data_IF_461685956096
#
_entry.id   IF_461685956096
#
_cell.length_a   1.000
_cell.length_b   1.000
_cell.length_c   1.000
_cell.angle_alpha   90.00
_cell.angle_beta   90.00
_cell.angle_gamma   90.00
#
_symmetry.space_group_name_H-M   'P 1'
#
loop_
_entity.id
_entity.type
_entity.pdbx_description
1 polymer ?
#
# COMPACT_ATOMS: atom_id res chain seq x y z
N UNK A 1 7.41 12.29 -9.28
CA UNK A 1 7.49 10.45 -9.45
C UNK A 1 7.77 10.18 -8.07
N UNK A 2 7.23 9.11 -7.29
CA UNK A 2 7.27 8.58 -6.16
C UNK A 2 8.34 7.88 -6.14
N UNK A 3 9.25 8.06 -5.54
CA UNK A 3 10.31 6.52 -5.17
C UNK A 3 9.80 5.32 -5.03
N UNK A 4 10.53 3.90 -5.42
CA UNK A 4 9.97 2.40 -5.51
C UNK A 4 9.58 2.32 -4.25
N UNK A 5 10.38 2.83 -3.32
CA UNK A 5 9.74 2.26 -1.61
C UNK A 5 8.93 3.15 -1.25
N UNK A 6 8.36 4.05 -1.87
CA UNK A 6 6.97 4.57 -1.22
C UNK A 6 5.87 4.50 -1.71
N UNK A 7 4.67 4.17 -1.52
CA UNK A 7 3.09 3.89 -2.19
C UNK A 7 2.22 4.95 -1.50
N UNK A 8 1.49 5.81 -2.20
CA UNK A 8 0.59 6.22 -1.96
C UNK A 8 -1.10 6.06 -2.46
N UNK A 9 -1.71 5.31 -0.87
CA UNK A 9 -3.09 5.15 -1.42
C UNK A 9 -3.94 5.94 -0.73
N UNK A 10 -5.33 6.10 -1.97
CA UNK A 10 -6.03 7.51 -1.06
C UNK A 10 -7.49 6.51 -1.61
N UNK A 11 -7.87 6.54 -0.25
CA UNK A 11 -9.09 5.84 -0.01
C UNK A 11 -10.81 7.19 0.06
N UNK A 12 -11.40 6.55 -0.69
CA UNK A 12 -12.46 7.39 -0.53
C UNK A 12 -13.77 6.16 -0.39
N UNK A 13 -14.48 6.89 0.87
CA UNK A 13 -15.94 6.34 0.76
C UNK A 13 -16.85 6.86 0.86
N UNK A 14 -17.96 6.48 0.58
CA UNK A 14 -19.50 7.34 0.51
C UNK A 14 -20.37 6.25 1.01
N UNK A 15 -21.42 6.75 1.12
CA UNK A 15 -23.30 5.67 1.05
C UNK A 15 -22.98 5.71 -0.57
N UNK A 16 -23.66 4.76 -1.06
CA UNK A 16 -24.04 4.21 -2.91
C UNK A 16 -24.57 5.94 -3.17
N UNK A 17 -23.95 5.68 -4.55
CA UNK A 17 -24.59 7.07 -5.53
C UNK A 17 -23.83 8.47 -4.63
N UNK A 18 -23.15 8.29 -3.20
CA UNK A 18 -22.95 10.09 -3.05
C UNK A 18 -21.27 10.71 -3.28
N UNK A 19 -20.40 9.82 -3.42
CA UNK A 19 -19.08 9.47 -3.99
C UNK A 19 -18.82 10.87 -4.80
N UNK A 20 -18.36 12.13 -3.78
CA UNK A 20 -18.17 13.66 -4.57
C UNK A 20 -19.16 14.39 -3.75
N UNK A 21 -19.77 13.89 -2.40
CA UNK A 21 -20.87 14.39 -1.63
C UNK A 21 -19.81 14.62 -0.59
N UNK A 22 -20.54 15.77 0.07
CA UNK A 22 -20.29 15.75 2.02
C UNK A 22 -20.34 15.05 2.61
N UNK A 23 -21.01 13.65 2.53
CA UNK A 23 -20.61 12.37 3.24
C UNK A 23 -19.68 11.49 2.64
N UNK A 24 -18.69 11.99 1.51
CA UNK A 24 -17.72 11.49 1.15
C UNK A 24 -16.51 11.52 2.20
N UNK A 25 -15.48 10.16 3.18
CA UNK A 25 -14.44 10.72 3.40
C UNK A 25 -13.40 10.01 3.03
N UNK A 26 -12.57 10.45 3.14
CA UNK A 26 -11.24 10.40 2.76
C UNK A 26 -10.06 10.11 3.46
N UNK A 27 -9.45 8.86 3.26
CA UNK A 27 -7.69 8.52 3.61
C UNK A 27 -6.83 8.35 2.90
N UNK A 28 -5.62 8.88 3.42
CA UNK A 28 -4.52 8.90 2.65
C UNK A 28 -3.41 7.69 3.56
N UNK A 29 -3.21 7.00 2.70
CA UNK A 29 -1.81 5.93 3.45
C UNK A 29 -1.45 5.97 2.68
N UNK A 30 0.31 6.34 3.22
CA UNK A 30 1.42 6.58 3.14
C UNK A 30 2.47 4.72 3.83
N UNK A 31 2.85 3.87 2.49
CA UNK A 31 3.29 2.80 2.62
C UNK A 31 4.53 3.00 2.56
N UNK A 32 5.88 2.96 3.49
CA UNK A 32 7.37 3.15 3.40
C UNK A 32 7.74 1.26 3.15
N UNK A 33 8.46 0.78 2.28
CA UNK A 33 9.10 -0.55 2.04
C UNK A 33 10.65 -0.12 2.06
N UNK A 34 11.53 -0.50 2.74
CA UNK A 34 12.89 -0.29 3.06
C UNK A 34 13.20 -2.45 2.72
N UNK A 35 14.20 -2.18 1.95
CA UNK A 35 14.76 -3.57 1.79
C UNK A 35 15.52 -3.85 2.81
N UNK A 36 16.13 -5.39 3.68
CA UNK A 36 16.78 -5.28 4.65
C UNK A 36 17.55 -6.30 3.55
N UNK A 37 17.17 -7.53 2.62
CA UNK A 37 17.83 -8.65 2.34
C UNK A 37 16.82 -9.08 0.72
N UNK A 38 17.51 -10.03 0.25
CA UNK A 38 16.12 -10.72 -0.92
C UNK A 38 14.78 -10.73 -0.39
N UNK A 39 14.58 -11.15 0.47
CA UNK A 39 13.44 -12.00 1.07
C UNK A 39 12.36 -10.97 2.16
N UNK A 40 13.43 -9.81 2.84
CA UNK A 40 12.94 -8.98 4.06
C UNK A 40 12.58 -7.85 3.32
N UNK A 41 11.55 -6.75 4.18
CA UNK A 41 11.69 -5.26 4.27
C UNK A 41 11.53 -4.93 4.97
N UNK A 42 11.42 -3.67 5.49
CA UNK A 42 10.88 -3.29 6.75
C UNK A 42 9.64 -2.02 5.97
N UNK A 43 8.67 -2.43 6.57
CA UNK A 43 7.36 -2.01 6.19
C UNK A 43 6.81 -1.12 7.49
N UNK A 44 6.48 0.37 7.13
CA UNK A 44 6.10 1.73 7.57
C UNK A 44 5.06 1.89 6.86
N UNK A 45 3.99 2.40 7.44
CA UNK A 45 2.65 2.92 7.03
C UNK A 45 2.54 4.25 7.87
N UNK A 46 1.89 4.94 7.64
CA UNK A 46 1.21 6.12 8.35
C UNK A 46 -0.29 6.48 7.76
N UNK A 47 -1.13 7.14 8.24
CA UNK A 47 -2.70 7.26 7.68
C UNK A 47 -2.86 8.37 8.05
N UNK A 48 -3.21 9.28 6.98
CA UNK A 48 -3.74 10.70 7.03
C UNK A 48 -5.32 10.75 6.72
N UNK A 49 -6.04 12.02 7.63
CA UNK A 49 -7.39 12.32 7.08
C UNK A 49 -7.67 13.48 7.33
N UNK A 50 -8.16 14.14 6.76
CA UNK A 50 -9.22 15.69 7.35
C UNK A 50 -10.14 15.46 8.34
N UNK A 51 -10.05 16.02 9.27
CA UNK A 51 -10.50 16.39 11.03
C UNK A 51 -12.02 16.30 10.80
N UNK A 52 -12.72 16.89 9.95
CA UNK A 52 -13.78 16.58 9.33
C UNK A 52 -14.35 15.11 8.67
N UNK A 53 -13.50 14.46 8.44
CA UNK A 53 -13.90 13.10 7.81
C UNK A 53 -13.82 12.38 9.06
N UNK A 54 -13.52 12.33 10.10
CA UNK A 54 -13.94 11.69 11.62
C UNK A 54 -14.77 11.50 12.37
N UNK A 55 -15.84 11.67 12.21
CA UNK A 55 -17.40 11.49 12.95
C UNK A 55 -17.58 10.84 14.02
N UNK A 56 -17.86 11.04 15.21
CA UNK A 56 -17.67 10.11 16.68
C UNK A 56 -16.97 9.94 17.21
N UNK A 57 -16.83 9.74 18.52
CA UNK A 57 -15.88 9.11 19.17
C UNK A 57 -15.52 10.05 20.07
N UNK A 58 -14.73 9.81 21.22
CA UNK A 58 -14.16 10.94 22.04
C UNK A 58 -13.63 11.92 21.71
N UNK A 59 -14.32 13.39 22.32
CA UNK A 59 -13.69 14.70 21.73
C UNK A 59 -12.12 14.95 22.22
N UNK A 60 -11.53 14.11 22.99
CA UNK A 60 -10.14 14.38 23.40
C UNK A 60 -8.79 13.39 22.76
N UNK A 61 -9.94 12.08 22.18
CA UNK A 61 -8.82 11.76 20.91
C UNK A 61 -8.69 12.31 20.14
N UNK A 62 -7.52 12.35 18.99
CA UNK A 62 -7.08 13.11 17.80
C UNK A 62 -7.55 12.49 16.92
N UNK A 63 -8.25 13.04 15.50
CA UNK A 63 -8.57 12.33 14.64
C UNK A 63 -7.62 11.18 14.02
N UNK A 64 -6.40 11.58 14.00
CA UNK A 64 -5.04 10.80 13.63
C UNK A 64 -5.14 9.38 14.21
N UNK A 65 -5.25 9.77 15.55
CA UNK A 65 -5.20 8.39 16.91
C UNK A 65 -6.23 7.77 16.72
N UNK A 66 -7.65 8.14 16.24
CA UNK A 66 -8.75 7.26 15.87
C UNK A 66 -8.80 6.27 14.71
N UNK A 67 -8.61 7.01 13.29
CA UNK A 67 -8.39 6.23 12.04
C UNK A 67 -7.23 5.22 12.31
N UNK A 68 -6.10 5.86 12.85
CA UNK A 68 -4.51 4.81 13.56
C UNK A 68 -5.14 3.41 13.94
N UNK A 69 -5.98 4.02 15.00
CA UNK A 69 -6.69 2.87 15.76
C UNK A 69 -7.66 1.87 15.12
N UNK A 70 -7.78 1.62 13.86
CA UNK A 70 -8.91 1.06 12.99
C UNK A 70 -7.56 0.06 12.15
N UNK A 71 -6.38 0.30 12.52
CA UNK A 71 -5.43 -0.08 10.90
C UNK A 71 -4.73 -1.44 11.59
N UNK A 72 -4.45 -1.54 13.13
CA UNK A 72 -3.50 -2.61 12.92
C UNK A 72 -4.01 -3.85 12.92
N UNK A 73 -5.49 -4.74 12.87
CA UNK A 73 -5.57 -5.87 12.35
C UNK A 73 -5.61 -5.87 10.88
N UNK A 74 -5.65 -5.35 10.22
CA UNK A 74 -5.92 -5.07 8.62
C UNK A 74 -4.72 -4.72 8.22
N UNK A 75 -3.67 -4.69 9.10
CA UNK A 75 -2.03 -4.63 8.89
C UNK A 75 -1.50 -5.99 9.42
N UNK A 76 -2.35 -6.91 10.36
CA UNK A 76 -1.56 -7.96 11.03
C UNK A 76 -2.09 -9.10 9.56
N UNK A 77 -3.42 -8.86 8.93
CA UNK A 77 -3.90 -9.68 8.12
C UNK A 77 -3.29 -9.59 6.86
N UNK A 78 -3.05 -8.52 5.75
CA UNK A 78 -1.99 -8.33 5.34
C UNK A 78 -0.58 -8.83 5.09
N UNK A 79 0.12 -8.72 6.61
CA UNK A 79 1.59 -9.00 7.21
C UNK A 79 1.11 -10.95 7.16
N UNK A 80 0.22 -11.58 7.45
CA UNK A 80 0.27 -13.00 7.37
C UNK A 80 0.38 -13.30 5.96
N UNK A 81 -0.35 -12.88 5.15
CA UNK A 81 -0.82 -13.51 3.82
C UNK A 81 0.48 -12.99 2.61
N UNK A 82 0.88 -12.05 3.26
CA UNK A 82 2.32 -11.39 2.43
C UNK A 82 3.24 -12.91 2.99
N UNK A 83 3.78 -12.92 4.10
CA UNK A 83 4.52 -13.93 4.80
C UNK A 83 4.36 -15.35 4.18
N UNK A 84 2.75 -15.62 3.65
CA UNK A 84 2.61 -16.95 3.35
C UNK A 84 2.47 -16.81 1.33
N UNK A 85 1.96 -15.90 1.26
CA UNK A 85 2.70 -15.91 -0.37
C UNK A 85 4.22 -15.94 -0.98
N UNK A 86 5.10 -15.46 0.19
CA UNK A 86 6.73 -15.26 -0.01
C UNK A 86 7.10 -16.61 0.20
N UNK A 87 6.19 -17.69 0.98
CA UNK A 87 7.01 -18.80 1.43
C UNK A 87 6.77 -19.90 -0.03
N UNK A 88 5.41 -19.76 -0.59
CA UNK A 88 4.75 -20.35 -1.55
C UNK A 88 5.58 -19.67 -3.06
N UNK A 89 6.01 -18.70 -3.42
CA UNK A 89 6.93 -18.22 -3.88
C UNK A 89 8.22 -18.88 -4.12
N UNK A 90 9.05 -19.38 -2.74
CA UNK A 90 10.25 -20.15 -2.82
C UNK A 90 9.53 -21.82 -3.29
N UNK A 91 8.55 -22.07 -3.49
CA UNK A 91 8.38 -23.85 -4.51
C UNK A 91 7.56 -23.19 -5.75
N UNK A 92 7.86 -21.90 -6.32
CA UNK A 92 7.45 -21.58 -7.75
C UNK A 92 8.77 -22.14 -8.79
N UNK A 93 8.35 -23.21 -9.70
CA UNK A 93 9.11 -23.19 -10.91
C UNK A 93 9.41 -22.37 -11.59
N UNK A 94 11.03 -22.59 -12.17
CA UNK A 94 11.94 -21.90 -12.33
C UNK A 94 11.03 -20.97 -14.06
N UNK A 95 10.31 -21.66 -14.45
CA UNK A 95 9.33 -20.50 -15.59
C UNK A 95 7.43 -20.38 -15.25
N UNK A 96 8.15 -19.91 -13.74
CA UNK A 96 7.04 -18.99 -12.94
C UNK A 96 6.89 -18.26 -13.30
N UNK A 97 5.30 -17.12 -13.40
CA UNK A 97 4.87 -16.32 -14.47
C UNK A 97 3.73 -15.44 -13.34
N UNK A 98 3.34 -14.45 -13.04
CA UNK A 98 2.47 -14.20 -12.29
C UNK A 98 1.64 -13.69 -13.32
N UNK A 99 0.01 -14.48 -12.80
CA UNK A 99 -0.96 -14.04 -13.26
C UNK A 99 -1.47 -12.58 -13.23
N UNK A 100 -1.86 -11.49 -13.78
CA UNK A 100 -2.42 -10.17 -13.90
C UNK A 100 -3.85 -10.18 -14.32
N UNK A 101 -4.48 -9.82 -13.34
CA UNK A 101 -5.93 -9.32 -13.48
C UNK A 101 -6.23 -8.22 -14.17
N UNK A 102 -7.39 -7.75 -14.58
CA UNK A 102 -7.85 -6.28 -15.28
C UNK A 102 -7.50 -5.61 -14.06
N UNK A 103 -7.96 -5.79 -13.08
CA UNK A 103 -7.28 -4.79 -11.56
C UNK A 103 -6.01 -4.41 -11.01
N UNK A 104 -5.41 -5.36 -11.59
CA UNK A 104 -3.66 -5.53 -11.40
C UNK A 104 -2.86 -4.16 -12.46
N UNK A 105 -3.93 -3.41 -12.66
CA UNK A 105 -3.13 -2.39 -13.74
C UNK A 105 -2.15 -1.37 -13.16
N UNK A 106 -2.64 -0.48 -11.88
CA UNK A 106 -1.47 -0.34 -11.01
C UNK A 106 -0.59 -0.84 -10.86
N UNK A 107 -0.31 -2.13 -10.52
CA UNK A 107 0.59 -2.96 -9.92
C UNK A 107 1.53 -3.55 -10.92
N UNK A 108 0.86 -3.13 -12.56
CA UNK A 108 1.79 -4.08 -13.28
C UNK A 108 2.72 -2.40 -14.16
N UNK A 109 2.12 -1.13 -13.67
CA UNK A 109 2.81 -0.31 -13.96
C UNK A 109 3.73 0.35 -13.09
N UNK A 110 3.66 -0.51 -12.07
CA UNK A 110 4.76 0.11 -11.02
C UNK A 110 5.87 -0.95 -10.95
N UNK A 111 5.60 -2.00 -11.61
CA UNK A 111 6.58 -3.22 -11.74
C UNK A 111 7.29 -2.55 -12.99
N UNK A 112 6.94 -2.62 -14.16
CA UNK A 112 7.42 -1.75 -15.10
C UNK A 112 8.36 -0.66 -14.98
N UNK A 113 7.95 0.74 -13.93
CA UNK A 113 8.80 1.60 -13.52
C UNK A 113 9.86 0.88 -12.88
N UNK A 114 9.35 0.13 -12.10
CA UNK A 114 10.93 -0.22 -10.60
C UNK A 114 11.71 -1.01 -11.65
N UNK A 115 11.62 -1.92 -12.75
CA UNK A 115 11.96 -2.78 -13.85
C UNK A 115 13.17 -1.81 -14.70
N UNK A 116 12.30 -0.59 -15.11
CA UNK A 116 13.24 0.41 -15.62
C UNK A 116 14.42 1.27 -15.19
N UNK A 117 13.88 1.18 -13.57
CA UNK A 117 14.79 2.03 -12.60
C UNK A 117 16.41 0.86 -13.04
N UNK A 118 16.18 -0.26 -12.20
CA UNK A 118 17.20 -1.38 -12.13
C UNK A 118 17.73 -1.45 -13.58
N UNK A 119 17.42 -1.46 -14.86
CA UNK A 119 18.22 -0.83 -15.99
C UNK A 119 18.92 -0.07 -16.03
N UNK A 120 18.29 1.80 -15.60
CA UNK A 120 18.77 2.58 -15.66
C UNK A 120 20.28 2.24 -15.04
N UNK A 121 20.27 1.95 -13.41
CA UNK A 121 21.17 1.89 -12.86
C UNK A 121 22.27 1.41 -12.94
N UNK A 122 21.82 -0.33 -14.02
CA UNK A 122 23.17 -0.99 -14.43
C UNK A 122 24.16 -0.13 -15.10
N UNK A 123 23.14 0.19 -16.18
CA UNK A 123 23.79 1.30 -17.35
C UNK A 123 24.52 2.56 -17.03
N UNK A 124 24.17 2.73 -15.90
CA UNK A 124 25.15 3.79 -14.42
C UNK A 124 25.92 3.69 -14.42
N UNK A 125 26.47 2.37 -13.99
CA UNK A 125 27.68 1.79 -13.23
C UNK A 125 28.30 0.91 -13.91
N UNK A 126 27.86 0.72 -15.55
CA UNK A 126 28.99 -0.07 -16.75
C UNK A 126 29.98 1.34 -17.10
#
# INVERSE_FOLDING_TARGET
>A
MMSPGLTRVVMRVAPPGQLGSEKERGYVLLHTHTPVDASNHIWRWCVSCRKEHVSGGDPKVSAAKRVAGMFPSVVEEDHWALEKQQKMLQFADEGYSELFLKSDKALRRARQIFLQMIRDERQASA
#
